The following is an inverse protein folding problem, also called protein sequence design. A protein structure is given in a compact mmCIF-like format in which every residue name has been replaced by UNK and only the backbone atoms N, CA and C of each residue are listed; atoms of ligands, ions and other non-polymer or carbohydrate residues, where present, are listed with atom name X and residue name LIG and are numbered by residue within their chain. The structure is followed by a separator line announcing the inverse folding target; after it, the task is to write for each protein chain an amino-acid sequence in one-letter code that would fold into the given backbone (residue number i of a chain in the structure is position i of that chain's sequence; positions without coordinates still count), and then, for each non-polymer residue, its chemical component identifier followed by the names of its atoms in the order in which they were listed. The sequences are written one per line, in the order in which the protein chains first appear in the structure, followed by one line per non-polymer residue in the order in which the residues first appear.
data_IF_309115096058
#
_entry.id   IF_309115096058
#
_cell.length_a   1.000
_cell.length_b   1.000
_cell.length_c   1.000
_cell.angle_alpha   90.00
_cell.angle_beta   90.00
_cell.angle_gamma   90.00
#
_symmetry.space_group_name_H-M   'P 1'
#
loop_
_entity.id
_entity.type
_entity.pdbx_description
1 polymer ?
#
# COMPACT_ATOMS: atom_id res chain seq x y z
N UNK A 1 4.53 4.63 19.05
CA UNK A 1 5.19 4.04 17.98
C UNK A 1 4.64 2.70 18.16
N UNK A 2 3.94 1.72 17.37
CA UNK A 2 2.93 0.67 17.39
C UNK A 2 1.66 0.97 18.01
N UNK A 3 0.82 2.02 16.98
CA UNK A 3 -0.61 1.22 17.20
C UNK A 3 -0.67 0.63 15.92
N UNK A 4 -0.03 -0.42 15.59
CA UNK A 4 0.37 -0.69 14.63
C UNK A 4 -1.24 -1.81 14.25
N UNK A 5 -1.41 -1.68 13.04
CA UNK A 5 -2.72 -1.98 11.70
C UNK A 5 -3.38 -3.35 12.44
N UNK A 6 -4.66 -3.02 12.71
CA UNK A 6 -5.64 -3.89 13.46
C UNK A 6 -5.47 -5.12 12.73
N UNK A 7 -5.72 -4.69 11.25
CA UNK A 7 -5.50 -5.78 10.28
C UNK A 7 -4.08 -6.75 9.81
N UNK A 8 -2.75 -6.76 10.75
CA UNK A 8 -1.66 -6.89 10.40
C UNK A 8 -1.54 -7.99 9.66
N UNK A 9 -2.36 -9.04 9.77
CA UNK A 9 -2.08 -10.48 9.21
C UNK A 9 -2.91 -10.37 7.66
N UNK A 10 -3.66 -9.62 7.27
CA UNK A 10 -3.71 -9.35 6.25
C UNK A 10 -3.39 -8.73 5.36
N UNK A 11 -2.56 -7.51 6.12
CA UNK A 11 -1.79 -6.56 5.02
C UNK A 11 -0.51 -7.59 4.54
N UNK A 12 -0.03 -8.29 5.75
CA UNK A 12 1.04 -9.42 5.58
C UNK A 12 0.87 -10.18 4.32
N UNK A 13 0.13 -10.81 4.15
CA UNK A 13 -0.67 -12.00 3.22
C UNK A 13 -0.43 -10.99 1.55
N UNK A 14 -0.83 -10.01 1.50
CA UNK A 14 -1.12 -9.00 0.86
C UNK A 14 0.06 -8.53 0.30
N UNK A 15 1.05 -8.25 0.98
CA UNK A 15 2.74 -8.12 0.57
C UNK A 15 3.27 -9.01 0.06
N UNK A 16 3.03 -10.33 0.67
CA UNK A 16 3.14 -11.94 0.57
C UNK A 16 2.95 -11.78 -1.12
N UNK A 17 1.06 -11.60 -1.38
CA UNK A 17 1.48 -11.64 -2.69
C UNK A 17 1.72 -11.08 -3.67
N UNK A 18 2.31 -9.83 -2.97
CA UNK A 18 2.76 -9.30 -4.05
C UNK A 18 4.08 -8.79 -4.22
N UNK A 19 4.90 -9.84 -3.39
CA UNK A 19 6.21 -10.01 -3.89
C UNK A 19 6.42 -11.39 -4.50
N UNK A 20 5.08 -12.19 -4.46
CA UNK A 20 5.21 -13.34 -5.80
C UNK A 20 4.79 -13.00 -7.19
N UNK A 21 4.14 -11.44 -7.16
CA UNK A 21 3.72 -10.95 -8.31
C UNK A 21 5.02 -10.28 -9.05
N UNK A 22 5.91 -9.43 -8.14
CA UNK A 22 7.66 -9.30 -8.66
C UNK A 22 8.81 -10.63 -8.91
N UNK A 23 8.54 -11.18 -8.27
CA UNK A 23 9.57 -12.50 -8.42
C UNK A 23 8.75 -13.04 -9.84
N UNK A 24 7.47 -12.91 -10.03
CA UNK A 24 7.28 -13.23 -11.63
C UNK A 24 7.64 -12.35 -12.65
N UNK A 25 7.53 -11.73 -12.23
CA UNK A 25 8.06 -10.18 -13.33
C UNK A 25 10.21 -10.52 -13.65
N UNK A 26 10.51 -10.70 -12.36
CA UNK A 26 12.06 -10.88 -12.53
C UNK A 26 11.90 -12.59 -13.49
N UNK A 27 11.09 -13.43 -13.35
CA UNK A 27 11.81 -14.84 -13.72
C UNK A 27 11.41 -14.56 -15.18
N UNK A 28 9.97 -13.56 -15.63
CA UNK A 28 9.66 -13.17 -16.84
C UNK A 28 11.00 -12.37 -17.77
N UNK A 29 11.55 -11.96 -17.07
CA UNK A 29 12.58 -11.30 -17.72
C UNK A 29 14.29 -12.26 -17.87
N UNK A 30 14.53 -13.03 -16.95
CA UNK A 30 15.16 -13.82 -16.50
C UNK A 30 14.88 -15.14 -17.78
N UNK A 31 13.72 -15.29 -18.05
CA UNK A 31 13.12 -15.95 -19.01
C UNK A 31 12.62 -15.65 -20.72
N UNK A 32 13.66 -14.29 -20.86
CA UNK A 32 12.83 -13.23 -22.37
C UNK A 32 11.51 -13.40 -22.46
N UNK A 33 11.17 -13.46 -21.63
CA UNK A 33 9.54 -13.25 -22.02
C UNK A 33 8.98 -12.22 -22.95
N UNK A 34 8.51 -11.75 -23.75
CA UNK A 34 7.84 -11.67 -25.01
C UNK A 34 7.17 -9.95 -23.77
N UNK A 35 7.24 -9.06 -24.64
CA UNK A 35 7.19 -7.40 -23.44
C UNK A 35 5.84 -7.69 -23.19
N UNK A 36 4.94 -8.22 -24.06
CA UNK A 36 3.04 -8.04 -23.67
C UNK A 36 3.05 -8.56 -22.38
N UNK A 37 3.53 -9.81 -21.89
CA UNK A 37 3.40 -10.64 -20.78
C UNK A 37 4.21 -10.25 -19.87
N UNK A 38 5.47 -9.54 -19.84
CA UNK A 38 6.36 -8.55 -18.73
C UNK A 38 5.05 -7.55 -18.68
N UNK A 39 4.08 -6.76 -19.73
CA UNK A 39 3.68 -5.61 -19.24
C UNK A 39 2.62 -5.80 -18.51
N UNK A 40 1.64 -7.04 -18.94
CA UNK A 40 0.55 -7.71 -18.25
C UNK A 40 0.83 -8.22 -16.97
N UNK A 41 2.33 -8.49 -16.52
CA UNK A 41 2.43 -8.86 -15.38
C UNK A 41 2.95 -7.68 -14.46
N UNK A 42 3.70 -6.71 -14.66
CA UNK A 42 3.84 -5.36 -14.24
C UNK A 42 2.45 -4.44 -13.85
N UNK A 43 1.53 -4.39 -14.88
CA UNK A 43 0.05 -4.11 -14.76
C UNK A 43 -0.46 -4.74 -13.48
N UNK A 44 -0.16 -5.55 -13.20
CA UNK A 44 -1.19 -6.78 -12.12
C UNK A 44 -0.29 -6.14 -11.28
N UNK A 45 0.63 -6.20 -10.86
CA UNK A 45 1.51 -6.09 -9.35
C UNK A 45 1.32 -4.37 -9.27
N UNK A 46 1.22 -3.56 -10.27
CA UNK A 46 1.19 -2.41 -9.89
C UNK A 46 -0.52 -2.24 -9.30
N UNK A 47 -1.50 -3.14 -9.83
CA UNK A 47 -2.62 -2.80 -9.39
C UNK A 47 -2.71 -3.66 -7.96
N UNK A 48 -2.03 -4.62 -7.47
CA UNK A 48 -1.89 -4.80 -6.18
C UNK A 48 -1.22 -4.32 -5.27
N UNK A 49 -0.31 -3.48 -5.46
CA UNK A 49 0.30 -2.38 -4.93
C UNK A 49 -0.58 -1.32 -4.38
N UNK A 50 -1.29 -0.42 -5.29
CA UNK A 50 -2.27 0.04 -5.35
C UNK A 50 -3.51 0.30 -4.04
N UNK A 51 -3.95 -1.15 -3.91
CA UNK A 51 -5.18 -1.95 -3.67
C UNK A 51 -4.52 -1.96 -2.24
N UNK A 52 -3.14 -2.26 -1.83
CA UNK A 52 -2.34 -1.98 -0.96
C UNK A 52 -2.42 -1.01 0.37
N UNK A 53 -1.94 -0.05 -1.01
CA UNK A 53 -2.08 1.58 -0.42
C UNK A 53 -3.09 2.26 0.34
N UNK A 54 -4.93 1.78 -0.84
CA UNK A 54 -5.63 2.47 -0.67
C UNK A 54 -5.67 1.75 1.23
N UNK A 55 -6.24 0.39 1.38
CA UNK A 55 -6.43 -0.60 2.75
C UNK A 55 -5.51 0.54 3.80
N UNK A 56 -4.29 0.85 3.53
CA UNK A 56 -3.25 1.40 4.94
C UNK A 56 -3.88 2.92 4.93
N UNK A 57 -4.13 3.22 3.74
CA UNK A 57 -4.70 4.87 4.14
C UNK A 57 -5.99 4.80 4.60
N UNK A 58 -7.08 4.19 4.51
CA UNK A 58 -8.07 3.76 5.22
C UNK A 58 -8.09 3.72 6.34
N UNK A 59 -7.49 2.53 6.66
CA UNK A 59 -6.92 2.27 8.11
C UNK A 59 -6.05 3.53 8.94
N UNK A 60 -5.40 4.09 8.12
CA UNK A 60 -4.76 5.49 8.48
C UNK A 60 -5.67 6.37 9.18
N UNK A 61 -6.72 6.86 7.88
CA UNK A 61 -7.71 7.77 8.08
C UNK A 61 -8.62 7.35 9.38
N UNK A 62 -9.27 6.20 10.04
CA UNK A 62 -9.89 5.74 10.54
C UNK A 62 -9.44 6.01 11.74
N UNK A 63 -8.26 5.57 11.87
CA UNK A 63 -7.50 5.36 13.70
C UNK A 63 -6.48 6.52 14.14
N UNK A 64 -6.38 7.86 12.84
CA UNK A 64 -5.32 8.89 13.32
C UNK A 64 -5.93 10.32 12.68
N UNK A 65 -6.95 10.23 11.97
CA UNK A 65 -7.65 11.56 11.61
C UNK A 65 -9.30 11.28 11.93
N UNK A 66 -9.72 10.13 11.99
CA UNK A 66 -11.28 10.32 12.59
C UNK A 66 -11.96 9.81 13.73
N UNK A 67 -10.95 8.86 14.16
CA UNK A 67 -11.65 8.85 15.34
C UNK A 67 -11.98 9.76 16.83
N UNK A 68 -13.20 9.45 17.05
CA UNK A 68 -13.28 10.69 18.15
C UNK A 68 -12.88 10.84 19.41
N UNK A 69 -12.07 9.83 19.87
CA UNK A 69 -11.02 9.77 21.02
C UNK A 69 -9.73 10.46 20.90
N UNK A 70 -9.42 11.10 19.80
CA UNK A 70 -8.20 11.94 19.25
C UNK A 70 -7.98 13.53 20.16
N UNK A 71 -7.06 13.60 20.33
CA UNK A 71 -7.27 14.78 20.75
C UNK A 71 -6.95 16.07 19.76
N UNK A 72 -7.49 17.21 19.89
CA UNK A 72 -7.08 17.75 18.92
C UNK A 72 -5.30 18.22 18.23
N UNK A 73 -4.82 17.54 18.64
CA UNK A 73 -3.34 17.50 18.30
C UNK A 73 -3.02 16.63 17.77
N UNK A 74 -3.23 15.35 18.14
CA UNK A 74 -3.07 14.02 17.25
C UNK A 74 -3.97 13.71 16.21
N UNK A 75 -5.41 14.11 16.08
CA UNK A 75 -5.79 14.63 14.99
C UNK A 75 -5.20 15.55 14.05
N UNK A 76 -4.50 16.48 14.04
CA UNK A 76 -3.86 17.48 13.25
C UNK A 76 -2.58 17.19 12.61
N UNK A 77 -1.45 16.26 13.70
CA UNK A 77 -0.36 15.35 13.59
C UNK A 77 -1.00 13.83 12.18
N UNK A 78 -1.64 13.43 12.82
CA UNK A 78 -2.21 12.13 11.73
C UNK A 78 -3.10 13.32 9.80
N UNK A 79 -3.49 14.32 10.36
CA UNK A 79 -3.84 14.77 8.98
C UNK A 79 -2.50 15.11 8.09
N UNK A 80 -1.77 15.80 9.00
CA UNK A 80 -0.26 16.32 8.42
C UNK A 80 0.11 15.07 7.53
N UNK A 81 0.66 13.99 8.54
CA UNK A 81 0.98 12.68 7.90
C UNK A 81 -0.03 12.45 6.51
N UNK A 82 -1.40 12.20 6.53
CA UNK A 82 -1.91 11.80 5.30
C UNK A 82 -1.79 13.15 4.20
N UNK A 83 -1.39 13.84 4.12
CA UNK A 83 -1.51 14.98 3.62
C UNK A 83 -0.24 14.91 2.63
N UNK A 84 1.08 14.40 3.10
CA UNK A 84 2.32 14.13 3.29
C UNK A 84 2.67 12.96 1.88
N UNK A 85 1.86 12.46 2.43
CA UNK A 85 1.13 10.57 1.92
C UNK A 85 0.85 10.31 0.64
N UNK A 86 -0.55 11.71 0.55
CA UNK A 86 -1.36 11.86 -0.56
C UNK A 86 -1.03 12.90 -1.78
N UNK A 87 0.27 13.70 -1.41
CA UNK A 87 1.16 14.87 -2.44
C UNK A 87 2.02 14.25 -2.89
N UNK A 88 2.56 12.48 -2.45
CA UNK A 88 3.67 11.72 -2.73
C UNK A 88 2.83 10.77 -3.50
N UNK A 89 1.80 10.33 -3.33
CA UNK A 89 1.08 9.27 -4.37
C UNK A 89 0.39 9.73 -5.50
N UNK A 90 0.37 10.95 -5.70
CA UNK A 90 -0.66 12.16 -6.87
C UNK A 90 0.58 13.06 -7.38
N UNK A 91 1.95 13.02 -7.09
CA UNK A 91 2.88 13.41 -8.24
C UNK A 91 3.36 12.51 -9.57
#
# INVERSE_FOLDING_TARGET
MAHTIREKTKLLNRVRRIRGQIEAVERALEGEKGCATVLHLIAGARGALNGLIAEVVEDHIEMHVADPALTPQEREDGAGELIDVVRTYFK
#
